data_IF_331824457702
#
_entry.id   IF_331824457702
#
_cell.length_a   1.000
_cell.length_b   1.000
_cell.length_c   1.000
_cell.angle_alpha   90.00
_cell.angle_beta   90.00
_cell.angle_gamma   90.00
#
_symmetry.space_group_name_H-M   'P 1'
#
loop_
_entity.id
_entity.type
_entity.pdbx_description
1 polymer ?
#
# COMPACT_ATOMS: atom_id res chain seq x y z
N UNK A 1 -3.34 -50.33 -40.47
CA UNK A 1 -2.58 -50.20 -39.06
C UNK A 1 -1.60 -48.66 -38.74
N UNK A 2 -2.88 -47.06 -38.59
CA UNK A 2 -2.02 -45.81 -38.24
C UNK A 2 -2.76 -45.15 -37.27
N UNK A 3 -2.42 -45.42 -35.89
CA UNK A 3 -2.58 -44.44 -35.28
C UNK A 3 -3.17 -43.10 -35.57
N UNK A 4 -4.36 -42.36 -34.98
CA UNK A 4 -4.14 -41.19 -34.48
C UNK A 4 -4.52 -41.06 -32.62
N UNK A 5 -3.25 -40.53 -32.06
CA UNK A 5 -3.49 -40.24 -30.97
C UNK A 5 -4.19 -38.75 -30.70
N UNK A 6 -5.39 -38.90 -30.31
CA UNK A 6 -6.43 -37.24 -29.46
C UNK A 6 -5.81 -36.83 -28.33
N UNK A 7 -4.96 -35.47 -28.79
CA UNK A 7 -4.60 -34.59 -27.71
C UNK A 7 -5.83 -33.78 -26.83
N UNK A 8 -6.09 -34.65 -25.66
CA UNK A 8 -7.03 -33.38 -24.74
C UNK A 8 -6.35 -32.33 -24.44
N UNK A 9 -7.62 -31.34 -24.83
CA UNK A 9 -7.47 -29.58 -24.67
C UNK A 9 -7.32 -29.81 -23.10
N UNK A 10 -5.68 -29.14 -22.68
CA UNK A 10 -5.48 -28.65 -21.36
C UNK A 10 -6.23 -27.60 -21.33
N UNK A 11 -7.23 -27.43 -20.45
CA UNK A 11 -7.65 -26.20 -19.92
C UNK A 11 -6.73 -25.19 -19.00
N UNK A 12 -5.31 -24.53 -19.43
CA UNK A 12 -4.72 -23.40 -18.91
C UNK A 12 -5.85 -22.95 -17.71
N UNK A 13 -6.31 -23.19 -16.40
CA UNK A 13 -6.96 -22.24 -15.87
C UNK A 13 -6.13 -21.18 -15.57
N UNK A 14 -6.45 -19.67 -15.88
CA UNK A 14 -5.24 -19.03 -15.70
C UNK A 14 -4.99 -18.50 -13.87
N UNK A 15 -3.88 -18.48 -13.39
CA UNK A 15 -3.87 -18.56 -12.67
C UNK A 15 -4.21 -16.72 -11.93
N UNK A 16 -4.70 -16.38 -11.35
CA UNK A 16 -5.24 -15.19 -11.23
C UNK A 16 -3.76 -14.68 -10.66
N UNK A 17 -2.98 -13.42 -10.61
CA UNK A 17 -1.96 -13.01 -10.18
C UNK A 17 -2.55 -12.80 -8.87
N UNK A 18 -1.62 -13.53 -7.98
CA UNK A 18 -1.91 -12.75 -6.38
C UNK A 18 -1.45 -11.40 -6.16
N UNK A 19 -2.57 -10.34 -5.82
CA UNK A 19 -1.95 -9.33 -5.68
C UNK A 19 -1.47 -8.97 -4.48
N UNK A 20 -1.17 -7.53 -4.40
CA UNK A 20 -0.34 -7.40 -3.39
C UNK A 20 -0.77 -7.03 -2.53
N UNK A 21 -0.13 -7.93 -1.36
CA UNK A 21 -0.21 -7.71 0.39
C UNK A 21 0.77 -6.41 0.73
N UNK A 22 0.17 -5.76 1.24
CA UNK A 22 0.68 -4.49 1.89
C UNK A 22 0.41 -4.20 3.51
N UNK A 23 1.36 -3.74 4.73
CA UNK A 23 1.04 -3.14 6.08
C UNK A 23 1.58 -2.02 5.88
N UNK A 24 1.21 -0.82 6.75
CA UNK A 24 2.49 -0.05 6.91
C UNK A 24 1.57 0.24 8.44
N UNK A 25 2.68 0.42 9.56
CA UNK A 25 2.28 0.44 11.15
C UNK A 25 3.15 2.07 10.99
N UNK A 26 2.43 3.03 11.79
CA UNK A 26 2.97 4.16 11.78
C UNK A 26 2.68 4.43 13.47
N UNK A 27 3.65 4.88 13.65
CA UNK A 27 3.44 5.93 15.34
C UNK A 27 3.69 7.18 14.78
N UNK A 28 2.89 8.17 16.10
CA UNK A 28 2.71 9.60 16.18
C UNK A 28 3.65 9.84 17.43
N UNK A 29 4.06 11.10 17.41
CA UNK A 29 4.25 11.37 19.12
C UNK A 29 4.30 13.08 18.88
N UNK A 30 3.99 14.16 19.98
CA UNK A 30 5.11 14.83 20.27
C UNK A 30 6.11 15.10 20.41
N UNK A 31 7.06 15.41 20.08
CA UNK A 31 8.59 15.78 20.56
C UNK A 31 9.30 17.35 20.32
N UNK A 32 9.88 17.64 20.80
CA UNK A 32 9.47 19.42 21.47
C UNK A 32 8.35 20.13 20.84
N UNK A 33 8.91 20.80 19.55
CA UNK A 33 8.04 21.60 19.03
C UNK A 33 7.05 21.35 18.32
N UNK A 34 6.99 19.86 17.79
CA UNK A 34 6.38 19.39 16.75
C UNK A 34 6.09 18.35 16.78
N UNK A 35 5.21 17.55 15.94
CA UNK A 35 4.86 16.00 15.78
C UNK A 35 5.99 15.18 14.93
N UNK A 36 6.33 13.97 15.31
CA UNK A 36 7.16 13.52 14.65
C UNK A 36 6.50 11.93 14.02
N UNK A 37 6.88 11.42 12.98
CA UNK A 37 7.38 10.16 13.02
C UNK A 37 7.78 9.21 13.93
N UNK A 38 7.30 8.52 15.04
CA UNK A 38 8.15 7.91 16.59
C UNK A 38 8.85 6.64 15.53
N UNK A 39 7.54 5.69 15.16
CA UNK A 39 8.17 4.68 14.78
C UNK A 39 7.23 4.19 12.85
N UNK A 40 7.86 3.53 12.69
CA UNK A 40 7.68 3.13 10.96
C UNK A 40 8.03 1.55 10.61
N UNK A 41 6.76 0.86 10.37
CA UNK A 41 7.39 -0.11 9.96
C UNK A 41 6.04 -0.93 8.82
N UNK A 42 6.83 -1.53 7.38
CA UNK A 42 5.79 -1.80 6.07
C UNK A 42 6.38 -2.95 6.15
N UNK A 43 5.02 -3.70 5.19
CA UNK A 43 5.84 -5.11 4.38
C UNK A 43 4.92 -4.64 2.94
N UNK A 44 5.63 -5.66 2.27
CA UNK A 44 5.00 -5.63 0.83
C UNK A 44 5.29 -4.03 0.22
N UNK A 45 4.92 -3.39 -0.87
CA UNK A 45 5.33 -2.27 -1.85
C UNK A 45 4.53 -0.92 -1.04
N UNK A 46 4.04 -1.07 0.34
CA UNK A 46 3.11 0.32 0.85
C UNK A 46 4.54 0.94 1.19
N UNK A 47 4.90 2.50 1.30
CA UNK A 47 5.84 2.90 1.67
C UNK A 47 5.26 4.52 1.85
N UNK A 48 6.03 4.75 3.04
CA UNK A 48 5.71 6.30 3.37
C UNK A 48 7.62 7.37 2.78
N UNK A 49 6.85 8.13 2.55
CA UNK A 49 7.80 9.07 2.40
C UNK A 49 8.30 9.98 3.70
N UNK A 50 9.54 10.48 3.32
CA UNK A 50 10.43 10.95 4.66
C UNK A 50 9.46 12.23 4.65
N UNK A 51 9.16 12.41 6.46
CA UNK A 51 8.23 13.51 6.93
C UNK A 51 8.21 15.15 6.36
N UNK A 52 7.70 15.59 6.52
CA UNK A 52 8.37 16.96 6.13
C UNK A 52 6.74 18.22 6.80
N UNK A 53 6.78 19.30 7.01
CA UNK A 53 6.37 20.53 7.62
C UNK A 53 5.90 21.66 7.18
N UNK A 54 5.32 21.54 6.14
CA UNK A 54 4.91 22.82 5.40
C UNK A 54 4.18 23.66 6.72
N UNK A 55 3.52 22.94 7.47
CA UNK A 55 2.83 23.77 8.24
C UNK A 55 3.41 24.43 9.86
N UNK A 56 4.97 24.07 9.94
CA UNK A 56 5.70 24.09 11.13
C UNK A 56 5.10 23.23 11.81
N UNK A 57 4.52 22.54 12.80
CA UNK A 57 4.87 21.54 13.65
C UNK A 57 3.90 20.37 13.28
N UNK A 58 2.80 19.95 12.29
CA UNK A 58 1.91 19.46 11.93
C UNK A 58 3.06 18.64 11.03
N UNK A 59 3.12 17.16 11.25
CA UNK A 59 3.96 15.92 10.50
C UNK A 59 3.50 15.73 9.89
N UNK A 60 3.73 15.83 8.23
CA UNK A 60 3.29 15.65 7.00
C UNK A 60 4.04 14.50 6.64
N UNK A 61 3.18 13.40 6.08
CA UNK A 61 3.81 12.26 5.25
C UNK A 61 2.69 11.89 3.83
N UNK A 62 3.55 11.34 3.19
CA UNK A 62 2.87 10.93 1.52
C UNK A 62 2.97 9.58 1.90
N UNK A 63 1.60 8.90 1.61
CA UNK A 63 1.56 7.67 1.25
C UNK A 63 2.33 7.02 -0.03
N UNK A 64 3.16 6.09 -0.38
CA UNK A 64 3.14 5.44 -1.75
C UNK A 64 2.61 4.04 -1.96
N UNK A 65 2.07 3.71 -3.24
CA UNK A 65 2.12 2.39 -3.41
C UNK A 65 2.29 2.38 -5.02
N UNK A 66 3.68 2.17 -4.95
CA UNK A 66 4.75 2.10 -6.27
C UNK A 66 3.86 1.32 -7.34
N UNK A 67 3.19 0.34 -7.09
CA UNK A 67 2.64 0.06 -8.12
C UNK A 67 1.67 0.84 -8.71
N UNK A 68 1.53 0.91 -10.43
CA UNK A 68 0.71 2.12 -10.84
C UNK A 68 -0.99 2.70 -10.67
N UNK A 69 -1.26 1.70 -9.64
CA UNK A 69 -2.38 1.78 -8.86
C UNK A 69 -3.14 0.28 -8.62
N UNK A 70 -3.77 0.24 -7.78
CA UNK A 70 -4.74 -0.84 -6.95
C UNK A 70 -5.32 -1.65 -7.86
N UNK A 71 -4.94 -3.30 -7.92
CA UNK A 71 -5.46 -3.63 -8.99
C UNK A 71 -6.18 -4.68 -8.12
N UNK A 72 -7.12 -5.69 -8.88
CA UNK A 72 -8.44 -6.59 -8.32
C UNK A 72 -6.99 -7.84 -7.47
N UNK A 73 -7.40 -8.11 -6.17
CA UNK A 73 -6.42 -9.10 -5.41
C UNK A 73 -5.68 -8.21 -4.24
N UNK A 74 -5.22 -6.72 -4.61
CA UNK A 74 -4.44 -6.29 -3.61
C UNK A 74 -4.66 -6.30 -2.58
N UNK A 75 -3.94 -6.56 -1.55
CA UNK A 75 -4.71 -5.90 -0.04
C UNK A 75 -3.81 -5.00 0.36
N UNK A 76 -4.26 -3.72 1.36
CA UNK A 76 -3.58 -2.47 1.80
C UNK A 76 -3.65 -2.50 3.44
N UNK A 77 -3.08 -2.56 4.61
CA UNK A 77 -3.36 -2.43 5.27
C UNK A 77 -2.77 -1.38 6.47
N UNK A 78 -3.22 -0.11 6.46
CA UNK A 78 -2.59 1.08 7.00
C UNK A 78 -2.97 0.98 8.55
N UNK A 79 -2.06 1.02 9.69
CA UNK A 79 -2.25 1.28 10.92
C UNK A 79 -1.74 2.69 11.18
N UNK A 80 -2.58 3.65 12.30
CA UNK A 80 -1.78 4.68 13.00
C UNK A 80 -2.08 4.93 13.95
N UNK A 81 -0.93 4.49 14.74
CA UNK A 81 -1.43 5.14 16.40
C UNK A 81 -0.70 6.75 16.17
N UNK A 82 -1.74 7.48 17.29
CA UNK A 82 -0.97 8.81 17.57
C UNK A 82 -1.26 9.00 19.17
N UNK A 83 -0.72 9.63 19.87
CA UNK A 83 -0.47 9.85 20.82
C UNK A 83 -0.89 10.92 21.09
N UNK A 84 -1.41 11.78 22.35
CA UNK A 84 -2.21 13.22 22.96
C UNK A 84 -1.33 13.96 22.44
N UNK A 85 -1.61 15.13 21.40
CA UNK A 85 -1.21 16.33 21.38
C UNK A 85 -0.05 16.21 19.84
N UNK A 86 -0.48 15.12 19.36
CA UNK A 86 0.34 14.58 17.70
C UNK A 86 -1.02 15.45 16.89
N UNK A 87 -0.27 16.10 15.79
CA UNK A 87 -1.02 16.47 15.06
C UNK A 87 -0.31 15.73 13.61
N UNK A 88 -0.56 15.26 12.49
CA UNK A 88 -0.63 14.90 11.63
C UNK A 88 -1.20 14.35 10.50
N UNK A 89 -0.69 15.14 9.33
CA UNK A 89 -1.45 14.86 7.86
C UNK A 89 -0.97 13.44 7.47
N UNK A 90 -1.62 12.21 6.72
CA UNK A 90 -1.06 11.50 5.96
C UNK A 90 -2.12 11.44 4.64
N UNK A 91 -1.55 12.10 3.88
CA UNK A 91 -2.03 12.00 2.11
C UNK A 91 -1.13 11.16 0.81
N UNK A 92 -1.50 11.41 -0.03
CA UNK A 92 -0.84 10.34 -1.60
C UNK A 92 -0.60 12.25 -2.03
N UNK A 93 0.63 11.91 -3.07
CA UNK A 93 1.03 12.82 -3.55
C UNK A 93 -0.14 13.32 -4.68
N UNK A 94 -0.96 12.46 -5.22
CA UNK A 94 -1.94 12.74 -5.95
C UNK A 94 -2.83 11.26 -5.96
N UNK A 95 -3.66 11.45 -7.09
CA UNK A 95 -4.93 10.09 -6.88
C UNK A 95 -4.89 8.78 -7.42
N UNK A 96 -4.79 7.93 -6.51
CA UNK A 96 -4.70 6.58 -6.51
C UNK A 96 -5.34 5.87 -7.51
N UNK A 97 -4.75 5.43 -8.84
CA UNK A 97 -5.88 4.75 -9.50
C UNK A 97 -6.29 3.68 -9.02
N UNK A 98 -7.37 3.08 -9.14
CA UNK A 98 -8.24 2.13 -8.92
C UNK A 98 -8.41 1.07 -10.37
N UNK A 99 -8.02 0.08 -10.32
CA UNK A 99 -8.33 -0.53 -12.07
C UNK A 99 -9.77 -1.85 -11.53
N UNK A 100 -10.33 -2.02 -12.73
CA UNK A 100 -11.45 -2.83 -12.69
C UNK A 100 -11.13 -4.23 -12.03
N UNK A 101 -11.79 -4.57 -11.12
CA UNK A 101 -11.34 -6.18 -11.17
C UNK A 101 -12.14 -7.12 -11.04
N UNK A 102 -11.91 -8.11 -12.13
CA UNK A 102 -12.98 -9.28 -12.39
C UNK A 102 -13.47 -9.88 -11.33
N UNK A 103 -14.69 -9.20 -11.28
CA UNK A 103 -15.88 -9.79 -10.22
C UNK A 103 -16.28 -11.30 -10.27
#
# INVERSE_FOLDING_TARGET
>A
MTTAAQASPMTDTPTQPRGWAATLDLAFAPRADKTRLSALKHHGPLRVQKPFFPEGDVCHVYLLHPPSGVVGGDSLTIRVDSTAGSHALLTTPGATKFYRSNG
#
